data_IF_619436735362
#
_entry.id   IF_619436735362
#
_cell.length_a   1.000
_cell.length_b   1.000
_cell.length_c   1.000
_cell.angle_alpha   90.00
_cell.angle_beta   90.00
_cell.angle_gamma   90.00
#
_symmetry.space_group_name_H-M   'P 1'
#
loop_
_entity.id
_entity.type
_entity.pdbx_description
1 polymer ?
#
# COMPACT_ATOMS: atom_id res chain seq x y z
N UNK A 1 -42.39 -31.43 -4.10
CA UNK A 1 -40.99 -31.44 -4.27
C UNK A 1 -40.91 -30.50 -5.38
N UNK A 2 -39.99 -29.66 -5.23
CA UNK A 2 -39.39 -28.48 -6.05
C UNK A 2 -38.90 -26.86 -5.05
N UNK A 3 -38.47 -27.20 -4.22
CA UNK A 3 -37.87 -25.58 -3.72
C UNK A 3 -36.93 -25.14 -4.96
N UNK A 4 -37.47 -24.14 -6.14
CA UNK A 4 -36.49 -23.64 -7.08
C UNK A 4 -35.79 -22.55 -6.38
N UNK A 5 -34.07 -22.95 -5.85
CA UNK A 5 -33.78 -22.02 -5.06
C UNK A 5 -33.47 -20.96 -6.13
N UNK A 6 -34.13 -19.74 -6.35
CA UNK A 6 -33.60 -18.89 -7.10
C UNK A 6 -32.28 -17.95 -6.71
N UNK A 7 -31.47 -18.01 -8.09
CA UNK A 7 -30.45 -17.22 -7.91
C UNK A 7 -30.23 -16.15 -7.35
N UNK A 8 -31.45 -15.25 -7.81
CA UNK A 8 -32.19 -13.74 -6.68
C UNK A 8 -31.67 -14.35 -5.58
N UNK A 9 -32.11 -14.76 -4.97
CA UNK A 9 -32.27 -15.17 -3.83
C UNK A 9 -30.90 -15.23 -3.02
N UNK A 10 -30.23 -15.70 -3.53
CA UNK A 10 -28.57 -15.81 -3.13
C UNK A 10 -28.30 -14.77 -2.92
N UNK A 11 -28.25 -13.34 -3.77
CA UNK A 11 -27.63 -12.38 -4.25
C UNK A 11 -28.51 -11.23 -3.10
N UNK A 12 -29.60 -11.22 -2.73
CA UNK A 12 -30.50 -10.84 -1.55
C UNK A 12 -30.16 -10.71 -0.22
N UNK A 13 -29.32 -12.13 0.07
CA UNK A 13 -28.97 -12.46 1.22
C UNK A 13 -28.07 -11.53 1.79
N UNK A 14 -27.83 -10.59 3.29
CA UNK A 14 -26.87 -10.26 4.07
C UNK A 14 -25.26 -10.84 3.82
N UNK A 15 -25.16 -11.71 4.18
CA UNK A 15 -24.16 -13.06 3.70
C UNK A 15 -23.59 -12.33 2.72
N UNK A 16 -24.10 -12.32 1.38
CA UNK A 16 -23.03 -11.80 0.02
C UNK A 16 -22.87 -10.95 0.33
N UNK A 17 -22.94 -9.79 0.85
CA UNK A 17 -22.51 -8.56 1.05
C UNK A 17 -20.85 -8.76 2.15
N UNK A 18 -20.87 -9.72 2.83
CA UNK A 18 -19.39 -10.22 3.17
C UNK A 18 -18.49 -10.97 2.33
N UNK A 19 -19.70 -12.00 1.23
CA UNK A 19 -18.94 -12.52 0.92
C UNK A 19 -18.45 -12.44 -0.72
N UNK A 20 -18.79 -11.18 -1.47
CA UNK A 20 -18.80 -10.40 -2.46
C UNK A 20 -17.41 -10.04 -2.54
N UNK A 21 -16.56 -9.62 -1.64
CA UNK A 21 -15.04 -8.91 -2.17
C UNK A 21 -14.40 -10.67 -1.44
N UNK A 22 -14.32 -11.30 -1.21
CA UNK A 22 -13.71 -12.54 -1.20
C UNK A 22 -13.65 -13.44 -2.41
N UNK A 23 -15.35 -13.96 -3.03
CA UNK A 23 -15.62 -14.46 -4.01
C UNK A 23 -14.88 -13.31 -5.53
N UNK A 24 -14.60 -12.34 -5.05
CA UNK A 24 -13.99 -11.06 -6.23
C UNK A 24 -12.08 -11.21 -6.28
N UNK A 25 -12.15 -11.26 -4.83
CA UNK A 25 -10.87 -11.41 -4.60
C UNK A 25 -9.96 -13.23 -5.53
N UNK A 26 -10.90 -14.15 -4.99
CA UNK A 26 -10.85 -15.27 -5.43
C UNK A 26 -10.39 -15.52 -6.74
N UNK A 27 -11.75 -14.91 -7.77
CA UNK A 27 -12.10 -14.63 -8.82
C UNK A 27 -10.75 -14.01 -9.60
N UNK A 28 -10.52 -12.98 -8.90
CA UNK A 28 -9.23 -12.04 -9.12
C UNK A 28 -8.06 -12.93 -9.36
N UNK A 29 -7.47 -13.73 -8.41
CA UNK A 29 -6.14 -14.76 -8.32
C UNK A 29 -6.58 -15.27 -8.94
N UNK A 30 -7.32 -16.29 -9.68
CA UNK A 30 -7.62 -16.88 -10.85
C UNK A 30 -7.03 -16.54 -12.11
N UNK A 31 -8.03 -15.41 -12.46
CA UNK A 31 -7.61 -14.53 -13.56
C UNK A 31 -6.18 -14.21 -14.04
N UNK A 32 -5.76 -13.75 -12.61
CA UNK A 32 -4.39 -13.68 -13.15
C UNK A 32 -3.20 -14.65 -12.78
N UNK A 33 -3.67 -16.21 -12.50
CA UNK A 33 -2.66 -16.80 -12.47
C UNK A 33 -3.02 -17.50 -14.26
N UNK A 34 -3.98 -17.54 -14.46
CA UNK A 34 -3.66 -17.82 -16.16
C UNK A 34 -3.82 -16.40 -16.86
N UNK A 35 -3.39 -15.58 -16.47
CA UNK A 35 -2.95 -13.98 -17.53
C UNK A 35 -0.99 -14.15 -17.13
N UNK A 36 -1.13 -14.75 -16.16
CA UNK A 36 0.47 -14.87 -15.83
C UNK A 36 0.40 -16.23 -15.05
N UNK A 37 1.10 -17.10 -15.46
CA UNK A 37 1.15 -18.73 -14.83
C UNK A 37 2.53 -18.70 -13.93
N UNK A 38 2.30 -18.96 -12.53
CA UNK A 38 3.09 -18.93 -12.12
C UNK A 38 2.77 -17.74 -10.88
N UNK A 39 1.81 -16.79 -10.79
CA UNK A 39 1.76 -15.78 -10.07
C UNK A 39 1.39 -16.22 -8.87
N UNK A 40 0.70 -17.61 -8.00
CA UNK A 40 0.36 -17.80 -6.87
C UNK A 40 1.46 -19.07 -6.31
N UNK A 41 2.67 -19.10 -7.21
CA UNK A 41 4.16 -19.28 -6.30
C UNK A 41 4.57 -18.90 -5.47
N UNK A 42 4.81 -19.45 -4.41
CA UNK A 42 5.34 -18.44 -3.11
C UNK A 42 6.37 -18.01 -2.84
N UNK A 43 7.16 -17.72 -4.07
CA UNK A 43 8.10 -16.78 -4.38
C UNK A 43 7.65 -15.47 -4.76
N UNK A 44 6.46 -15.48 -6.13
CA UNK A 44 6.14 -14.82 -6.45
C UNK A 44 5.52 -13.73 -5.01
N UNK A 45 4.34 -14.58 -4.48
CA UNK A 45 3.84 -13.97 -3.14
C UNK A 45 4.30 -13.56 -2.21
N UNK A 46 5.56 -13.83 -1.98
CA UNK A 46 6.27 -13.79 -0.94
C UNK A 46 6.89 -11.63 -1.60
N UNK A 47 7.59 -12.08 -2.82
CA UNK A 47 7.63 -10.80 -3.46
C UNK A 47 6.37 -9.37 -3.58
N UNK A 48 5.48 -10.16 -3.80
CA UNK A 48 3.60 -9.32 -3.64
C UNK A 48 3.92 -8.89 -2.34
N UNK A 49 3.63 -9.79 -1.43
CA UNK A 49 3.77 -9.17 0.16
C UNK A 49 4.71 -8.33 0.36
N UNK A 50 5.75 -8.50 0.02
CA UNK A 50 7.27 -7.54 1.02
C UNK A 50 7.01 -6.57 -0.33
N UNK A 51 6.82 -6.19 -1.15
CA UNK A 51 5.94 -4.76 -1.91
C UNK A 51 4.92 -4.19 -1.30
N UNK A 52 3.90 -5.01 -0.85
CA UNK A 52 2.71 -4.49 0.12
C UNK A 52 2.96 -4.05 1.07
N UNK A 53 3.81 -4.88 1.65
CA UNK A 53 4.54 -4.15 3.52
C UNK A 53 4.59 -2.62 3.20
N UNK A 54 5.44 -2.35 2.38
CA UNK A 54 5.61 -0.99 2.44
C UNK A 54 4.71 0.06 2.58
N UNK A 55 3.45 -0.65 1.43
CA UNK A 55 2.49 0.56 1.46
C UNK A 55 1.51 0.44 3.21
N UNK A 56 1.85 -0.54 3.72
CA UNK A 56 0.85 -0.68 4.97
C UNK A 56 1.73 -0.08 5.57
N UNK A 57 3.14 -0.22 5.85
CA UNK A 57 3.92 1.13 6.70
C UNK A 57 3.56 2.09 6.69
N UNK A 58 4.03 2.78 5.28
CA UNK A 58 2.93 3.81 4.80
C UNK A 58 1.68 4.21 5.48
N UNK A 59 0.73 3.37 5.40
CA UNK A 59 -0.81 3.58 5.67
C UNK A 59 -1.03 4.01 7.47
N UNK A 60 -0.05 3.58 8.21
CA UNK A 60 0.10 3.50 9.26
C UNK A 60 0.49 4.72 9.68
N UNK A 61 1.20 5.73 9.08
CA UNK A 61 1.60 7.20 8.86
C UNK A 61 0.52 8.03 9.06
N UNK A 62 0.04 7.59 7.61
CA UNK A 62 -1.16 8.91 7.01
C UNK A 62 -2.84 8.69 7.29
N UNK A 63 -3.02 7.25 8.49
CA UNK A 63 -3.56 7.14 9.45
C UNK A 63 -4.16 8.73 10.20
N UNK A 64 -3.03 8.93 10.82
CA UNK A 64 -2.92 9.92 12.04
C UNK A 64 -3.53 11.48 10.92
N UNK A 65 -2.93 11.76 9.90
CA UNK A 65 -2.88 13.01 9.12
C UNK A 65 -4.67 13.04 8.06
N UNK A 66 -5.06 11.63 7.70
CA UNK A 66 -6.60 11.55 7.64
C UNK A 66 -7.44 11.83 9.30
N UNK A 67 -7.11 11.31 10.36
CA UNK A 67 -7.52 11.51 11.11
C UNK A 67 -8.00 12.97 11.76
N UNK A 68 -6.86 13.82 10.93
CA UNK A 68 -6.58 15.52 11.63
C UNK A 68 -7.37 16.04 10.77
N UNK A 69 -8.11 15.34 9.36
CA UNK A 69 -8.80 16.30 8.47
C UNK A 69 -8.34 16.38 7.00
N UNK A 70 -6.92 15.58 7.29
CA UNK A 70 -6.14 16.01 5.68
C UNK A 70 -6.00 14.68 5.08
N UNK A 71 -5.59 15.28 3.55
CA UNK A 71 -5.12 14.34 2.78
C UNK A 71 -3.85 14.72 2.22
N UNK A 72 -2.86 13.47 3.18
CA UNK A 72 -1.68 13.48 3.64
C UNK A 72 -1.04 12.96 2.00
N UNK A 73 -0.30 13.55 0.87
CA UNK A 73 0.27 12.99 -0.21
C UNK A 73 2.16 13.07 0.09
N UNK A 74 2.07 13.75 0.96
CA UNK A 74 4.13 14.04 1.27
C UNK A 74 4.70 12.47 1.14
N UNK A 75 3.77 11.91 2.55
CA UNK A 75 4.76 10.63 2.68
C UNK A 75 5.58 10.20 1.85
N UNK A 76 4.22 9.88 0.51
CA UNK A 76 5.13 9.35 -0.72
C UNK A 76 5.94 10.10 -1.44
N UNK A 77 5.98 11.01 -1.50
CA UNK A 77 7.05 11.74 -1.95
C UNK A 77 8.52 11.92 -1.03
N UNK A 78 8.38 11.83 0.18
CA UNK A 78 9.40 11.08 1.06
C UNK A 78 9.75 10.23 0.85
N UNK A 79 8.83 9.10 0.51
CA UNK A 79 9.01 7.99 0.02
C UNK A 79 9.95 7.24 -1.18
N UNK A 80 9.36 8.42 -2.13
CA UNK A 80 10.03 8.60 -3.52
C UNK A 80 11.87 8.95 -3.11
N UNK A 81 11.83 10.24 -2.50
CA UNK A 81 13.24 11.03 -2.38
C UNK A 81 14.02 9.98 -1.91
N UNK A 82 13.41 9.04 -0.99
CA UNK A 82 15.05 8.28 -0.33
C UNK A 82 15.10 6.88 -1.14
N UNK A 83 14.25 6.44 -1.83
CA UNK A 83 14.26 5.60 -3.17
C UNK A 83 15.14 6.08 -4.48
N UNK A 84 14.73 7.23 -4.69
CA UNK A 84 15.93 8.40 -5.34
C UNK A 84 17.38 8.37 -5.12
N UNK A 85 17.53 8.79 -3.85
CA UNK A 85 18.56 8.71 -3.52
C UNK A 85 19.78 7.79 -3.07
N UNK A 86 18.83 6.22 -2.65
CA UNK A 86 19.08 5.35 -2.51
C UNK A 86 19.89 4.57 -4.09
N UNK A 87 18.81 4.74 -5.05
CA UNK A 87 18.85 4.26 -6.35
C UNK A 87 20.88 4.96 -7.11
N UNK A 88 20.89 6.69 -6.70
CA UNK A 88 21.71 7.73 -7.25
C UNK A 88 22.86 6.87 -6.44
N UNK A 89 22.88 6.68 -5.02
CA UNK A 89 23.94 6.50 -4.38
C UNK A 89 24.84 4.83 -4.14
N UNK A 90 24.06 4.14 -4.84
CA UNK A 90 24.12 3.03 -4.39
C UNK A 90 25.82 2.53 -5.43
N UNK A 91 25.48 3.29 -6.56
CA UNK A 91 26.84 2.82 -7.54
C UNK A 91 28.02 3.76 -7.10
N UNK A 92 28.06 4.62 -6.10
CA UNK A 92 28.95 5.31 -5.57
C UNK A 92 29.43 4.63 -4.30
N UNK A 93 28.43 4.78 -3.11
CA UNK A 93 28.55 4.64 -2.13
C UNK A 93 28.32 3.18 -1.76
N UNK A 94 28.21 1.95 -2.44
CA UNK A 94 27.96 0.87 -2.25
C UNK A 94 26.71 0.82 -1.01
N UNK A 95 27.39 -0.15 0.03
CA UNK A 95 26.28 -0.52 1.30
C UNK A 95 25.63 0.78 1.70
N UNK A 96 26.77 1.89 1.73
CA UNK A 96 26.96 3.09 2.84
C UNK A 96 25.25 3.98 2.33
N UNK A 97 25.31 3.61 0.82
CA UNK A 97 23.86 4.25 0.43
C UNK A 97 22.82 3.93 1.32
N UNK A 98 22.42 2.95 2.07
CA UNK A 98 21.11 2.49 2.85
C UNK A 98 21.48 3.52 4.04
N UNK A 99 22.51 3.50 4.50
CA UNK A 99 22.00 4.26 5.80
C UNK A 99 22.08 6.19 5.56
N UNK A 100 22.67 6.55 4.54
CA UNK A 100 22.35 7.87 3.78
C UNK A 100 20.84 8.15 3.36
N UNK A 101 20.26 7.13 2.67
CA UNK A 101 18.84 7.06 1.93
C UNK A 101 18.04 7.03 3.60
N UNK A 102 18.24 6.37 4.56
CA UNK A 102 17.10 6.13 5.79
C UNK A 102 17.51 7.66 6.23
N UNK A 103 18.65 8.22 6.79
CA UNK A 103 18.72 9.48 7.17
C UNK A 103 17.96 10.57 6.40
N UNK A 104 18.48 10.69 5.06
CA UNK A 104 17.48 11.42 3.98
C UNK A 104 15.99 11.80 4.34
N UNK A 105 15.53 10.30 4.47
CA UNK A 105 14.12 10.19 4.20
C UNK A 105 13.52 10.37 5.68
N UNK A 106 14.41 9.81 6.97
CA UNK A 106 13.89 10.26 8.41
C UNK A 106 13.95 12.31 8.28
N UNK A 107 15.22 12.44 8.03
CA UNK A 107 14.75 14.19 7.78
C UNK A 107 13.93 14.89 7.57
N UNK A 108 13.72 14.17 5.62
CA UNK A 108 12.41 14.97 5.48
C UNK A 108 11.12 14.80 5.89
N UNK A 109 10.99 13.55 6.52
CA UNK A 109 9.64 12.97 6.95
C UNK A 109 9.49 14.17 8.21
N UNK A 110 10.16 14.00 9.46
CA UNK A 110 10.67 14.75 10.28
C UNK A 110 9.97 16.50 9.99
N UNK A 111 10.91 16.60 9.20
CA UNK A 111 10.58 18.20 8.35
C UNK A 111 8.82 18.57 7.90
N UNK A 112 8.54 17.40 7.41
CA UNK A 112 7.07 17.52 7.03
C UNK A 112 6.19 17.50 7.84
N UNK A 113 6.64 16.50 9.16
CA UNK A 113 6.10 16.74 9.90
C UNK A 113 5.46 17.98 10.87
N UNK A 114 7.05 18.72 10.77
CA UNK A 114 6.73 20.06 11.79
C UNK A 114 6.06 21.08 10.82
N UNK A 115 6.62 21.08 9.86
CA UNK A 115 5.72 21.73 8.63
C UNK A 115 4.23 22.06 8.64
N UNK A 116 3.62 20.53 8.56
CA UNK A 116 2.46 20.56 8.83
C UNK A 116 1.60 20.88 10.34
N UNK A 117 2.09 20.40 11.61
CA UNK A 117 1.93 20.54 13.09
C UNK A 117 2.03 22.02 13.53
N UNK A 118 3.10 22.70 13.22
CA UNK A 118 4.07 24.38 13.96
C UNK A 118 3.04 24.97 12.76
N UNK A 119 3.27 25.04 11.57
CA UNK A 119 2.81 26.02 10.46
C UNK A 119 1.69 25.69 10.25
N UNK A 120 0.75 24.73 10.20
CA UNK A 120 -0.42 24.53 10.08
C UNK A 120 -0.73 24.59 8.87
N UNK A 121 0.19 24.30 7.52
CA UNK A 121 0.27 24.28 6.56
C UNK A 121 -0.50 23.11 6.02
N UNK A 122 -2.04 22.82 5.68
CA UNK A 122 -2.47 21.69 4.93
C UNK A 122 -1.95 20.48 4.48
N UNK A 123 -1.73 19.73 4.70
CA UNK A 123 -0.96 18.23 3.39
C UNK A 123 -1.26 18.34 2.44
N UNK A 124 -1.74 18.88 1.58
CA UNK A 124 -1.68 18.69 -0.14
C UNK A 124 -0.77 18.12 -0.98
N UNK A 125 0.29 18.21 -0.27
CA UNK A 125 1.68 17.80 -1.24
C UNK A 125 3.07 17.25 0.13
#
# INVERSE_FOLDING_TARGET
MNEVFSIRQIFEGKWTQGAIPLVLLVALLLIIEIAAPGFLTGETLALLFANTAVLFILATGVTFAILLGGIDLSIQAVASLASVMLAQLLPTLGFAAFPVAILSGLAFGLLSGIVHVKLRVPSFV
#
